data_IF_496071495834
#
_entry.id   IF_496071495834
#
_cell.length_a   1.000
_cell.length_b   1.000
_cell.length_c   1.000
_cell.angle_alpha   90.00
_cell.angle_beta   90.00
_cell.angle_gamma   90.00
#
_symmetry.space_group_name_H-M   'P 1'
#
loop_
_entity.id
_entity.type
_entity.pdbx_description
1 polymer ?
#
# COMPACT_ATOMS: atom_id res chain seq x y z
N UNK A 1 0.72 17.34 39.29
CA UNK A 1 0.37 16.00 38.32
C UNK A 1 0.37 16.59 37.25
N UNK A 2 0.96 16.84 36.01
CA UNK A 2 0.83 17.72 34.94
C UNK A 2 0.20 16.78 33.89
N UNK A 3 -1.14 17.20 33.61
CA UNK A 3 -1.63 16.82 32.65
C UNK A 3 -1.52 17.16 30.95
N UNK A 4 -0.54 16.94 29.70
CA UNK A 4 -0.71 17.15 28.88
C UNK A 4 -1.77 16.80 27.96
N UNK A 5 -1.80 17.53 26.68
CA UNK A 5 -2.96 18.05 26.33
C UNK A 5 -3.42 16.99 25.21
N UNK A 6 -4.55 16.87 24.89
CA UNK A 6 -5.08 16.39 23.94
C UNK A 6 -4.81 16.52 22.51
N UNK A 7 -4.35 15.43 21.65
CA UNK A 7 -3.52 15.60 20.38
C UNK A 7 -4.73 15.46 19.63
N UNK A 8 -5.12 16.80 18.67
CA UNK A 8 -5.30 17.25 18.03
C UNK A 8 -5.45 15.86 16.70
N UNK A 9 -5.94 15.22 16.89
CA UNK A 9 -6.27 14.27 15.52
C UNK A 9 -6.86 15.19 14.26
N UNK A 10 -5.80 15.07 12.70
CA UNK A 10 -6.07 15.46 11.95
C UNK A 10 -7.35 14.96 11.45
N UNK A 11 -7.95 16.19 10.58
CA UNK A 11 -9.54 16.42 10.36
C UNK A 11 -9.80 15.34 9.16
N UNK A 12 -8.83 14.70 8.58
CA UNK A 12 -9.02 13.91 7.19
C UNK A 12 -9.41 12.22 8.14
N UNK A 13 -9.52 11.81 9.17
CA UNK A 13 -9.70 10.76 9.64
C UNK A 13 -11.29 10.45 9.76
N UNK A 14 -12.14 11.43 9.05
CA UNK A 14 -13.65 11.03 9.43
C UNK A 14 -14.66 11.55 8.18
N UNK A 15 -13.44 11.86 7.12
CA UNK A 15 -14.25 12.55 6.03
C UNK A 15 -13.94 10.88 4.75
N UNK A 16 -13.70 10.17 4.88
CA UNK A 16 -13.45 8.90 4.12
C UNK A 16 -14.34 8.49 3.23
N UNK A 17 -15.55 8.92 3.05
CA UNK A 17 -16.97 8.81 2.23
C UNK A 17 -16.90 7.64 1.30
N UNK A 18 -16.82 6.60 1.38
CA UNK A 18 -17.17 5.54 0.29
C UNK A 18 -16.13 5.57 -1.47
N UNK A 19 -15.31 5.57 -1.08
CA UNK A 19 -14.32 6.19 -2.35
C UNK A 19 -14.58 4.52 -3.45
N UNK A 20 -14.51 4.20 -4.65
CA UNK A 20 -14.76 3.51 -5.55
C UNK A 20 -13.10 2.98 -5.67
N UNK A 21 -12.63 1.67 -4.81
CA UNK A 21 -11.08 1.47 -4.80
C UNK A 21 -10.51 1.28 -6.02
N UNK A 22 -11.78 0.88 -7.32
CA UNK A 22 -11.16 0.27 -8.83
C UNK A 22 -11.22 1.54 -9.45
N UNK A 23 -11.56 3.10 -9.07
CA UNK A 23 -11.57 3.79 -9.94
C UNK A 23 -9.95 5.08 -9.92
N UNK A 24 -10.18 5.13 -8.47
CA UNK A 24 -9.68 6.21 -7.61
C UNK A 24 -7.53 5.87 -7.95
N UNK A 25 -7.59 5.04 -8.36
CA UNK A 25 -5.38 5.07 -9.16
C UNK A 25 -4.99 6.24 -9.80
N UNK A 26 -6.34 6.61 -10.93
CA UNK A 26 -5.71 7.52 -11.86
C UNK A 26 -5.71 9.16 -11.46
N UNK A 27 -7.17 8.76 -10.78
CA UNK A 27 -7.39 10.14 -9.68
C UNK A 27 -6.43 10.79 -8.81
N UNK A 28 -6.06 10.08 -7.90
CA UNK A 28 -4.80 9.96 -7.01
C UNK A 28 -3.35 10.10 -8.02
N UNK A 29 -3.01 10.00 -9.32
CA UNK A 29 -2.05 10.38 -9.51
C UNK A 29 -2.03 11.66 -10.56
N UNK A 30 -3.13 11.82 -10.28
CA UNK A 30 -3.73 13.78 -10.83
C UNK A 30 -3.02 14.59 -10.09
N UNK A 31 -3.46 14.05 -8.68
CA UNK A 31 -3.32 14.87 -7.57
C UNK A 31 -2.02 14.71 -6.64
N UNK A 32 -1.69 13.31 -7.03
CA UNK A 32 -0.51 13.04 -5.75
C UNK A 32 1.08 12.39 -6.45
N UNK A 33 2.10 12.78 -6.65
CA UNK A 33 3.50 12.40 -6.56
C UNK A 33 2.89 10.21 -6.39
N UNK A 34 3.67 9.47 -7.08
CA UNK A 34 3.41 8.29 -6.96
C UNK A 34 3.58 7.18 -5.71
N UNK A 35 4.38 7.85 -4.77
CA UNK A 35 4.36 7.28 -3.72
C UNK A 35 3.64 7.51 -2.87
N UNK A 36 3.16 9.12 -2.64
CA UNK A 36 1.84 9.57 -2.32
C UNK A 36 0.31 8.97 -2.51
N UNK A 37 0.30 8.82 -3.70
CA UNK A 37 -1.15 8.11 -4.15
C UNK A 37 -1.03 6.74 -3.43
N UNK A 38 -0.19 5.84 -3.71
CA UNK A 38 0.02 4.51 -3.53
C UNK A 38 -0.27 4.31 -1.72
N UNK A 39 0.36 5.20 -1.05
CA UNK A 39 -0.30 5.20 0.76
C UNK A 39 -1.27 5.50 0.77
N UNK A 40 -2.24 6.28 -0.29
CA UNK A 40 -3.09 6.57 -0.17
C UNK A 40 -4.39 5.76 -0.73
N UNK A 41 -3.86 5.21 -1.59
CA UNK A 41 -4.86 4.07 -1.53
C UNK A 41 -5.02 3.07 -0.86
N UNK A 42 -3.64 2.48 -0.31
CA UNK A 42 -3.86 1.70 0.86
C UNK A 42 -4.42 1.74 2.00
N UNK A 43 -4.58 3.16 2.52
CA UNK A 43 -5.75 3.49 3.29
C UNK A 43 -6.91 3.30 2.88
N UNK A 44 -7.32 3.89 1.94
CA UNK A 44 -8.62 3.78 1.25
C UNK A 44 -9.22 1.79 0.75
N UNK A 45 -8.11 1.24 1.14
CA UNK A 45 -8.10 -0.21 0.74
C UNK A 45 -8.53 -1.16 2.27
N UNK A 46 -7.89 -0.26 3.54
CA UNK A 46 -7.99 -0.78 5.09
C UNK A 46 -9.28 -0.27 4.99
N UNK A 47 -10.17 0.70 4.79
CA UNK A 47 -11.35 1.24 5.11
C UNK A 47 -12.39 0.27 4.31
N UNK A 48 -12.24 -0.32 3.36
CA UNK A 48 -12.83 -0.95 2.88
C UNK A 48 -12.79 -1.91 3.56
N UNK A 49 -12.13 -2.86 3.22
CA UNK A 49 -11.69 -4.11 3.92
C UNK A 49 -12.43 -3.68 5.84
N UNK A 50 -12.47 -2.76 6.56
CA UNK A 50 -13.23 -2.29 7.85
C UNK A 50 -14.61 -2.47 7.52
N UNK A 51 -14.94 -1.67 6.55
CA UNK A 51 -16.39 -1.40 6.68
C UNK A 51 -17.30 -2.59 6.06
N UNK A 52 -16.81 -3.37 4.78
CA UNK A 52 -17.20 -4.92 4.62
C UNK A 52 -17.11 -6.10 5.80
N UNK A 53 -17.94 -5.87 6.80
CA UNK A 53 -17.48 -7.05 7.22
C UNK A 53 -17.94 -8.44 6.70
N UNK A 54 -16.53 -9.49 6.73
CA UNK A 54 -16.15 -10.61 6.08
C UNK A 54 -15.55 -10.65 4.34
N UNK A 55 -15.04 -9.28 4.20
CA UNK A 55 -14.44 -9.18 2.60
C UNK A 55 -13.19 -9.76 3.00
N UNK A 56 -12.11 -9.25 3.99
CA UNK A 56 -10.92 -10.21 4.10
C UNK A 56 -11.24 -11.65 4.09
N UNK A 57 -12.21 -12.38 4.53
CA UNK A 57 -12.49 -14.10 4.38
C UNK A 57 -12.74 -14.16 3.38
N UNK A 58 -13.93 -13.36 2.26
CA UNK A 58 -13.76 -13.40 1.23
C UNK A 58 -12.36 -13.05 0.24
N UNK A 59 -11.30 -11.95 0.38
CA UNK A 59 -10.16 -12.50 -0.33
C UNK A 59 -9.15 -13.22 -0.07
N UNK A 60 -9.32 -13.58 1.42
CA UNK A 60 -8.57 -15.40 1.63
C UNK A 60 -9.50 -16.19 0.68
N UNK A 61 -10.51 -16.41 1.24
CA UNK A 61 -11.38 -17.33 -0.02
C UNK A 61 -11.32 -17.56 -0.94
N UNK A 62 -10.69 -16.28 -1.72
CA UNK A 62 -10.68 -16.17 -3.20
C UNK A 62 -9.03 -16.40 -3.79
N UNK A 63 -8.24 -16.50 -2.68
CA UNK A 63 -6.62 -16.93 -3.25
C UNK A 63 -6.69 -18.69 -2.84
N UNK A 64 -7.55 -18.92 -1.67
CA UNK A 64 -8.23 -20.59 -2.07
C UNK A 64 -8.53 -21.05 -2.64
N UNK A 65 -9.68 -20.69 -3.15
CA UNK A 65 -10.91 -21.01 -3.95
C UNK A 65 -10.68 -20.77 -5.21
N UNK A 66 -9.70 -20.13 -5.84
CA UNK A 66 -9.08 -20.42 -7.01
C UNK A 66 -10.09 -19.65 -7.93
N UNK A 67 -11.43 -19.53 -8.33
CA UNK A 67 -12.67 -19.48 -9.50
C UNK A 67 -13.65 -18.75 -8.87
N UNK A 68 -14.40 -17.64 -10.25
CA UNK A 68 -15.21 -17.11 -10.97
C UNK A 68 -15.99 -15.78 -9.67
N UNK A 69 -16.43 -16.17 -8.45
CA UNK A 69 -17.21 -15.23 -7.40
C UNK A 69 -16.44 -13.92 -7.45
N UNK A 70 -15.27 -13.56 -7.85
CA UNK A 70 -14.69 -12.54 -6.95
C UNK A 70 -13.45 -12.37 -8.16
N UNK A 71 -13.42 -13.07 -9.30
CA UNK A 71 -12.32 -12.51 -9.80
C UNK A 71 -12.27 -11.42 -10.89
N UNK A 72 -13.30 -10.36 -10.82
CA UNK A 72 -13.25 -9.61 -11.13
C UNK A 72 -12.64 -8.52 -10.29
N UNK A 73 -13.28 -8.50 -8.97
CA UNK A 73 -12.75 -7.25 -7.70
C UNK A 73 -11.12 -7.83 -7.80
N UNK A 74 -10.74 -8.72 -7.77
CA UNK A 74 -9.38 -9.10 -7.33
C UNK A 74 -8.53 -8.51 -8.77
N UNK A 75 -8.98 -8.47 -9.85
CA UNK A 75 -8.46 -8.00 -11.21
C UNK A 75 -8.22 -6.60 -11.09
N UNK A 76 -9.35 -5.76 -10.51
CA UNK A 76 -9.38 -4.49 -10.59
C UNK A 76 -8.65 -4.22 -9.26
N UNK A 77 -8.95 -4.74 -8.42
CA UNK A 77 -7.79 -4.62 -7.24
C UNK A 77 -6.53 -4.76 -7.78
N UNK A 78 -5.73 -5.81 -8.48
CA UNK A 78 -4.59 -5.54 -9.07
C UNK A 78 -3.95 -4.45 -10.05
N UNK A 79 -5.24 -4.56 -11.37
CA UNK A 79 -4.93 -3.52 -12.20
C UNK A 79 -4.69 -1.98 -11.14
N UNK A 80 -5.10 -1.54 -10.64
CA UNK A 80 -5.04 -0.41 -9.26
C UNK A 80 -4.04 -0.16 -9.08
N UNK A 81 -3.32 -1.01 -8.06
CA UNK A 81 -1.96 -1.70 -7.81
C UNK A 81 -1.11 -1.09 -8.73
N UNK A 82 -0.84 -1.93 -9.74
CA UNK A 82 -0.20 -2.09 -11.29
C UNK A 82 -0.31 -0.35 -11.63
N UNK A 83 -1.08 0.05 -11.62
CA UNK A 83 -1.08 1.79 -12.36
C UNK A 83 -0.43 2.24 -12.08
N UNK A 84 -0.47 1.91 -10.44
CA UNK A 84 0.25 3.25 -9.29
C UNK A 84 1.91 3.05 -9.53
N UNK A 85 1.77 1.56 -9.53
CA UNK A 85 3.00 0.98 -9.21
C UNK A 85 3.82 1.56 -10.68
N UNK A 86 3.60 1.24 -12.09
CA UNK A 86 4.26 1.79 -12.87
C UNK A 86 4.25 3.24 -13.28
N UNK A 87 3.32 3.91 -12.29
CA UNK A 87 3.70 5.57 -12.52
C UNK A 87 4.68 5.71 -11.60
N UNK A 88 4.95 5.16 -10.26
CA UNK A 88 6.19 5.09 -9.60
C UNK A 88 7.32 4.61 -10.13
N UNK A 89 7.68 3.22 -10.84
CA UNK A 89 8.55 3.48 -11.26
C UNK A 89 9.28 4.25 -12.45
N UNK A 90 8.31 4.90 -13.66
CA UNK A 90 8.64 5.82 -14.38
C UNK A 90 8.96 7.18 -14.04
N UNK A 91 8.49 7.48 -12.45
CA UNK A 91 8.72 8.38 -12.00
C UNK A 91 10.18 8.37 -11.09
N UNK A 92 10.73 6.71 -10.69
CA UNK A 92 11.94 6.94 -10.07
C UNK A 92 11.68 7.27 -8.63
N UNK A 93 10.07 6.88 -7.94
CA UNK A 93 9.81 7.04 -6.56
C UNK A 93 9.63 6.28 -6.10
N UNK A 94 9.79 4.67 -6.95
CA UNK A 94 9.11 3.41 -6.06
C UNK A 94 10.38 2.34 -6.94
N UNK A 95 10.82 0.93 -6.31
CA UNK A 95 11.59 0.49 -6.64
C UNK A 95 11.16 -0.40 -8.14
N UNK A 96 11.57 -1.25 -8.70
CA UNK A 96 11.19 -1.95 -9.81
C UNK A 96 10.77 -3.23 -9.56
N UNK A 97 11.29 -3.98 -8.86
CA UNK A 97 11.17 -5.54 -8.91
C UNK A 97 10.74 -5.99 -7.77
N UNK A 98 9.45 -5.41 -7.31
CA UNK A 98 8.38 -5.75 -6.80
C UNK A 98 6.95 -5.67 -7.76
N UNK A 99 6.34 -6.81 -7.71
CA UNK A 99 5.19 -7.07 -8.35
C UNK A 99 3.77 -6.00 -7.49
N UNK A 100 2.65 -6.31 -8.54
CA UNK A 100 1.78 -6.03 -8.10
C UNK A 100 0.75 -7.10 -7.23
N UNK A 101 0.86 -8.31 -7.10
CA UNK A 101 0.84 -9.64 -6.47
C UNK A 101 1.68 -9.35 -5.17
N UNK A 102 2.37 -9.57 -4.97
CA UNK A 102 3.55 -9.34 -3.64
C UNK A 102 2.71 -8.09 -2.85
N UNK A 103 2.59 -7.11 -3.23
CA UNK A 103 2.00 -6.25 -2.68
C UNK A 103 0.12 -6.40 -2.27
N UNK A 104 -0.22 -6.51 -3.12
CA UNK A 104 -1.71 -7.26 -3.20
C UNK A 104 -1.62 -8.25 -1.20
N UNK A 105 -0.58 -9.29 -1.47
CA UNK A 105 -0.46 -10.23 -0.55
C UNK A 105 -0.17 -9.59 0.73
N UNK A 106 1.29 -8.56 0.28
CA UNK A 106 1.40 -7.99 1.95
C UNK A 106 0.20 -7.23 2.56
N UNK A 107 -0.67 -6.21 1.85
CA UNK A 107 -2.08 -5.84 2.14
C UNK A 107 -2.70 -6.67 2.85
N UNK A 108 -2.92 -7.74 2.55
CA UNK A 108 -3.91 -8.74 2.91
C UNK A 108 -3.34 -9.44 4.29
N UNK A 109 -2.10 -9.98 4.57
CA UNK A 109 -1.30 -10.51 5.46
C UNK A 109 -1.60 -8.77 6.98
N UNK A 110 -1.10 -7.73 6.39
CA UNK A 110 -1.39 -6.65 7.16
C UNK A 110 -2.54 -6.28 7.91
N UNK A 111 -3.72 -6.61 6.97
CA UNK A 111 -5.14 -6.67 7.22
C UNK A 111 -5.83 -8.00 7.95
N UNK A 112 -5.20 -8.94 7.74
CA UNK A 112 -5.76 -10.21 8.92
C UNK A 112 -5.10 -9.88 10.01
N UNK A 113 -3.73 -9.23 10.36
CA UNK A 113 -3.33 -8.99 11.71
C UNK A 113 -4.44 -8.03 12.55
N UNK A 114 -4.54 -6.92 11.68
CA UNK A 114 -5.39 -5.48 12.22
C UNK A 114 -6.84 -5.42 11.53
N UNK A 115 -7.68 -6.04 11.59
CA UNK A 115 -8.77 -6.24 10.72
C UNK A 115 -9.66 -5.07 11.64
N UNK A 116 -9.77 -4.48 12.41
CA UNK A 116 -10.36 -3.73 12.85
C UNK A 116 -10.13 -2.19 12.93
N UNK A 117 -11.14 -1.43 12.94
CA UNK A 117 -10.91 0.24 13.60
C UNK A 117 -10.94 0.34 15.04
N UNK A 118 -9.94 1.09 15.08
CA UNK A 118 -9.55 1.09 17.09
C UNK A 118 -7.69 0.05 16.65
N UNK A 119 -7.31 -0.31 15.66
CA UNK A 119 -6.09 -0.87 15.54
C UNK A 119 -5.51 0.44 14.51
N UNK A 120 -5.71 0.77 14.05
CA UNK A 120 -5.56 1.91 13.20
C UNK A 120 -3.89 2.53 13.30
N UNK A 121 -3.61 2.63 14.09
CA UNK A 121 -2.14 2.81 14.71
C UNK A 121 -0.99 1.48 14.47
N UNK A 122 -1.91 0.40 14.10
CA UNK A 122 -0.69 -0.76 13.80
C UNK A 122 -0.57 -1.06 12.41
N UNK A 123 -1.75 -1.48 11.81
CA UNK A 123 -2.12 -1.02 10.78
C UNK A 123 -1.19 0.04 9.60
N UNK A 124 -1.06 1.28 10.16
CA UNK A 124 -0.82 2.46 9.56
C UNK A 124 0.75 1.98 9.48
N UNK A 125 1.39 2.10 11.13
CA UNK A 125 2.80 1.70 10.91
C UNK A 125 3.67 0.61 9.94
N UNK A 126 2.73 -0.47 9.50
CA UNK A 126 2.94 -1.56 8.94
C UNK A 126 2.86 -0.74 7.64
N UNK A 127 1.70 -0.15 7.04
CA UNK A 127 1.90 0.58 5.77
C UNK A 127 2.90 1.63 5.64
N UNK A 128 3.37 2.07 6.48
CA UNK A 128 4.62 3.00 6.41
C UNK A 128 5.87 2.48 6.56
N UNK A 129 6.05 1.16 6.86
CA UNK A 129 7.00 0.59 6.73
C UNK A 129 7.05 -0.01 5.10
N UNK A 130 6.30 -0.85 5.15
CA UNK A 130 6.06 -1.37 3.73
C UNK A 130 6.28 -0.31 2.44
N UNK A 131 5.96 0.72 3.00
CA UNK A 131 6.50 2.33 1.87
C UNK A 131 7.30 2.44 1.71
N UNK A 132 8.19 2.37 3.26
CA UNK A 132 9.83 3.09 3.07
C UNK A 132 10.60 1.58 2.71
N UNK A 133 10.25 0.11 2.06
CA UNK A 133 10.27 -0.92 1.59
C UNK A 133 10.08 -0.62 0.38
N UNK A 134 9.42 0.23 -0.22
CA UNK A 134 9.55 0.04 -1.91
C UNK A 134 9.81 1.43 -2.35
N UNK A 135 10.07 2.24 -1.25
CA UNK A 135 11.38 3.46 -1.94
C UNK A 135 12.74 3.34 -2.93
N UNK A 136 13.09 3.67 -3.54
CA UNK A 136 14.67 3.16 -4.41
C UNK A 136 15.32 2.55 -3.59
N UNK A 137 16.11 1.54 -3.68
CA UNK A 137 16.99 1.44 -2.72
C UNK A 137 18.37 1.97 -3.78
N UNK A 138 18.47 3.15 -2.71
CA UNK A 138 19.87 4.13 -2.84
C UNK A 138 21.19 2.70 -2.62
N UNK A 139 21.16 1.80 -3.87
CA UNK A 139 22.05 1.14 -3.61
C UNK A 139 23.55 2.03 -3.87
N UNK A 140 24.43 1.97 -2.68
CA UNK A 140 25.38 2.84 -2.59
C UNK A 140 26.59 2.28 -3.65
N UNK A 141 26.92 2.87 -4.45
CA UNK A 141 27.86 2.17 -5.94
C UNK A 141 29.12 1.85 -4.82
N UNK A 142 29.39 0.33 -4.55
CA UNK A 142 30.09 -0.49 -4.35
C UNK A 142 31.88 0.50 -5.26
N UNK A 143 32.39 0.79 -4.39
CA UNK A 143 33.83 1.11 -4.94
C UNK A 143 34.27 0.25 -5.68
N UNK A 144 34.55 0.61 -7.08
CA UNK A 144 35.51 0.05 -7.90
C UNK A 144 36.72 -0.52 -7.19
N UNK A 145 36.94 -2.02 -7.22
CA UNK A 145 38.16 -1.98 -6.61
C UNK A 145 39.29 -1.59 -7.82
N UNK A 146 39.78 -0.65 -7.17
CA UNK A 146 40.90 -0.15 -7.87
C UNK A 146 42.25 -0.70 -8.35
N UNK A 147 42.41 -0.99 -9.80
CA UNK A 147 43.05 -2.17 -10.29
C UNK A 147 44.01 -2.08 -9.86
N UNK A 148 44.40 -3.36 -9.46
CA UNK A 148 45.91 -3.43 -8.54
C UNK A 148 46.73 -3.82 -9.74
N UNK A 149 47.41 -2.28 -10.34
CA UNK A 149 48.43 -2.18 -11.03
C UNK A 149 49.53 -3.34 -10.90
N UNK A 150 49.96 -3.69 -11.73
CA UNK A 150 51.50 -3.91 -12.09
C UNK A 150 52.36 -3.46 -10.83
N UNK A 151 53.22 -4.89 -10.43
CA UNK A 151 53.88 -5.21 -10.02
C UNK A 151 55.09 -6.58 -10.00
#
# INVERSE_FOLDING_TARGET
MTTLPGTCRPAWSSAARRTRLTTGARDLLDELPPAAALRRWMDQFGDWIATKNGMLDTLLAMIDAGEVAHAQTRAELLTAITTICDAGRVAGDLRSDVTAEDLAAALIGIFTVYPRPGHDAGASRLLDLLMDGLRPASRPSRPEPAGRGAA
#
